data_IF_860447309259
#
_entry.id   IF_860447309259
#
_cell.length_a   1.000
_cell.length_b   1.000
_cell.length_c   1.000
_cell.angle_alpha   90.00
_cell.angle_beta   90.00
_cell.angle_gamma   90.00
#
_symmetry.space_group_name_H-M   'P 1'
#
loop_
_entity.id
_entity.type
_entity.pdbx_description
1 polymer ?
#
# COMPACT_ATOMS: atom_id res chain seq x y z
N UNK A 1 -24.16 61.42 11.61
CA UNK A 1 -23.37 61.34 12.24
C UNK A 1 -23.44 60.02 13.31
N UNK A 2 -24.58 59.76 14.43
CA UNK A 2 -24.59 59.21 15.25
C UNK A 2 -24.88 57.38 14.77
N UNK A 3 -25.38 57.49 13.73
CA UNK A 3 -25.48 56.17 12.82
C UNK A 3 -24.30 55.25 12.54
N UNK A 4 -23.30 55.70 12.09
CA UNK A 4 -21.86 55.36 11.74
C UNK A 4 -21.13 55.33 13.38
N UNK A 5 -21.35 55.82 14.34
CA UNK A 5 -21.07 55.70 15.27
C UNK A 5 -21.61 54.48 15.95
N UNK A 6 -22.90 54.71 15.97
CA UNK A 6 -23.52 52.69 16.35
C UNK A 6 -22.60 51.82 16.04
N UNK A 7 -22.81 51.71 14.64
CA UNK A 7 -22.35 50.74 13.72
C UNK A 7 -20.75 50.24 13.69
N UNK A 8 -20.02 51.53 14.43
CA UNK A 8 -18.76 51.33 14.64
C UNK A 8 -18.40 50.31 16.30
N UNK A 9 -18.71 51.27 16.85
CA UNK A 9 -18.85 50.76 18.59
C UNK A 9 -19.57 49.11 18.87
N UNK A 10 -20.82 49.18 17.32
CA UNK A 10 -21.21 47.80 17.83
C UNK A 10 -20.24 46.69 17.16
N UNK A 11 -19.85 47.26 16.18
CA UNK A 11 -18.72 46.02 15.76
C UNK A 11 -17.45 46.00 16.41
N UNK A 12 -16.95 47.17 17.17
CA UNK A 12 -16.20 46.60 18.16
C UNK A 12 -16.15 46.01 19.43
N UNK A 13 -17.51 46.14 19.44
CA UNK A 13 -17.90 45.01 20.77
C UNK A 13 -18.34 43.59 20.57
N UNK A 14 -18.92 43.30 19.21
CA UNK A 14 -18.75 41.56 18.42
C UNK A 14 -17.42 41.35 18.43
N UNK A 15 -16.69 42.36 17.88
CA UNK A 15 -15.04 41.93 17.73
C UNK A 15 -14.18 41.57 19.03
N UNK A 16 -14.74 42.32 19.76
CA UNK A 16 -13.89 41.72 21.60
C UNK A 16 -14.72 40.31 21.85
N UNK A 17 -16.24 40.27 21.59
CA UNK A 17 -16.97 38.73 22.47
C UNK A 17 -16.50 37.79 21.77
N UNK A 18 -16.30 38.13 19.97
CA UNK A 18 -15.82 37.48 19.36
C UNK A 18 -14.37 37.02 19.37
N UNK A 19 -13.74 37.34 20.56
CA UNK A 19 -12.05 36.50 20.53
C UNK A 19 -11.67 35.37 20.18
N UNK A 20 -10.45 35.47 19.58
CA UNK A 20 -10.42 33.92 18.63
C UNK A 20 -9.82 33.23 19.69
N UNK A 21 -9.72 33.40 21.02
CA UNK A 21 -8.80 32.89 22.12
C UNK A 21 -9.96 31.75 22.72
N UNK A 22 -11.10 31.70 22.35
CA UNK A 22 -11.72 30.60 22.80
C UNK A 22 -11.77 29.72 22.20
N UNK A 23 -11.44 29.61 20.53
CA UNK A 23 -11.32 28.92 19.29
C UNK A 23 -10.03 28.54 19.92
N UNK A 24 -9.12 28.67 20.65
CA UNK A 24 -7.56 28.07 20.98
C UNK A 24 -7.84 27.33 21.75
N UNK A 25 -8.61 28.00 23.31
CA UNK A 25 -8.52 27.29 24.36
C UNK A 25 -8.76 25.51 24.05
N UNK A 26 -9.37 25.24 22.83
CA UNK A 26 -9.84 23.83 22.64
C UNK A 26 -9.12 23.23 21.82
N UNK A 27 -7.66 23.77 21.14
CA UNK A 27 -6.70 23.19 20.42
C UNK A 27 -6.27 22.43 21.35
N UNK A 28 -6.67 20.53 21.24
CA UNK A 28 -5.78 20.03 22.08
C UNK A 28 -5.09 19.58 20.78
N UNK A 29 -3.32 19.49 21.09
CA UNK A 29 -2.19 19.36 20.15
C UNK A 29 -2.50 17.76 19.85
N UNK A 30 -2.82 18.33 18.19
CA UNK A 30 -3.30 16.97 17.48
C UNK A 30 -2.10 16.10 17.31
N UNK A 31 -1.10 16.72 17.45
CA UNK A 31 0.07 16.27 16.77
C UNK A 31 1.20 15.43 17.98
N UNK A 32 0.80 15.96 19.41
CA UNK A 32 2.03 15.45 20.28
C UNK A 32 1.69 14.00 21.00
N UNK A 33 0.41 13.90 21.84
CA UNK A 33 0.10 13.32 22.52
C UNK A 33 -0.45 12.03 22.03
N UNK A 34 -1.01 12.04 20.83
CA UNK A 34 -0.90 10.46 19.93
C UNK A 34 0.27 9.72 19.96
N UNK A 35 1.13 11.08 19.16
CA UNK A 35 2.59 10.18 18.85
C UNK A 35 3.56 9.56 20.14
N UNK A 36 3.26 10.62 21.45
CA UNK A 36 3.59 10.14 22.28
C UNK A 36 3.27 8.62 23.54
N UNK A 37 1.53 8.74 22.95
CA UNK A 37 1.17 7.17 23.57
C UNK A 37 1.47 6.19 22.91
N UNK A 38 1.85 6.59 21.17
CA UNK A 38 2.47 5.42 20.27
C UNK A 38 4.03 5.26 20.56
N UNK A 39 4.58 5.64 20.93
CA UNK A 39 5.91 5.70 21.71
C UNK A 39 6.26 4.84 22.76
N UNK A 40 5.05 5.57 23.80
CA UNK A 40 4.67 5.00 25.14
C UNK A 40 4.73 3.35 25.17
N UNK A 41 3.29 3.15 24.09
CA UNK A 41 2.77 1.58 23.96
C UNK A 41 3.71 0.91 23.22
N UNK A 42 4.42 0.88 21.86
CA UNK A 42 5.66 0.37 21.55
C UNK A 42 6.97 0.37 22.69
N UNK A 43 7.87 0.97 23.30
CA UNK A 43 8.68 0.82 24.29
C UNK A 43 7.99 -0.14 25.28
N UNK A 44 6.97 -0.47 26.34
CA UNK A 44 6.20 -0.78 26.96
C UNK A 44 6.29 -2.45 26.34
N UNK A 45 5.57 -2.95 25.29
CA UNK A 45 5.27 -3.90 24.63
C UNK A 45 6.29 -4.38 24.17
N UNK A 46 7.55 -3.85 23.43
CA UNK A 46 9.24 -4.40 23.31
C UNK A 46 10.33 -4.59 24.75
N UNK A 47 10.05 -3.81 26.05
CA UNK A 47 10.78 -3.95 26.66
C UNK A 47 9.84 -5.22 27.40
N UNK A 48 9.09 -5.47 27.77
CA UNK A 48 8.18 -6.79 28.08
C UNK A 48 8.09 -7.93 27.69
N UNK A 49 9.01 -8.33 26.22
CA UNK A 49 9.34 -8.99 25.52
C UNK A 49 8.13 -9.88 25.17
N UNK A 50 6.38 -9.25 25.64
CA UNK A 50 5.53 -9.87 25.18
C UNK A 50 5.17 -10.37 23.33
N UNK A 51 4.90 -11.80 24.02
CA UNK A 51 5.14 -12.61 22.13
C UNK A 51 3.72 -12.12 21.47
N UNK A 52 4.29 -12.00 20.55
CA UNK A 52 3.66 -11.07 18.86
C UNK A 52 2.22 -12.46 18.68
N UNK A 53 1.10 -12.04 18.79
CA UNK A 53 -0.05 -13.08 18.47
C UNK A 53 0.11 -13.98 16.74
N UNK A 54 0.32 -14.89 16.25
CA UNK A 54 -0.24 -15.69 15.92
C UNK A 54 -0.99 -14.88 14.71
N UNK A 55 -0.21 -14.39 13.40
CA UNK A 55 -1.48 -13.94 12.43
C UNK A 55 -1.56 -14.39 10.99
N UNK A 56 -0.54 -14.39 10.47
CA UNK A 56 -0.15 -15.29 9.01
C UNK A 56 -0.72 -16.80 9.15
N UNK A 57 -0.01 -17.38 9.71
CA UNK A 57 -0.59 -18.76 10.06
C UNK A 57 -1.74 -19.26 10.90
N UNK A 58 -2.87 -17.98 11.07
CA UNK A 58 -3.85 -18.49 11.82
C UNK A 58 -4.69 -18.28 10.82
N UNK A 59 -4.63 -16.80 9.92
CA UNK A 59 -5.67 -16.10 9.04
C UNK A 59 -6.30 -17.45 7.80
N UNK A 60 -7.33 -17.50 7.48
CA UNK A 60 -8.18 -17.99 6.23
C UNK A 60 -7.63 -17.43 4.88
N UNK A 61 -7.05 -18.05 4.12
CA UNK A 61 -6.55 -17.19 2.88
C UNK A 61 -7.80 -16.90 2.08
N UNK A 62 -7.95 -15.76 1.44
CA UNK A 62 -9.31 -15.00 0.89
C UNK A 62 -8.75 -15.04 -0.70
N UNK A 63 -9.71 -15.12 -1.62
CA UNK A 63 -8.89 -14.82 -2.85
C UNK A 63 -8.44 -13.28 -3.27
N UNK A 64 -9.35 -12.32 -2.05
CA UNK A 64 -8.72 -10.98 -2.68
C UNK A 64 -7.25 -10.90 -1.89
N UNK A 65 -6.79 -11.21 -0.89
CA UNK A 65 -5.99 -11.55 -0.01
C UNK A 65 -4.74 -12.17 -0.70
N UNK A 66 -4.58 -13.15 -1.60
CA UNK A 66 -4.36 -13.46 -2.72
C UNK A 66 -3.72 -12.88 -3.48
N UNK A 67 -4.88 -11.93 -3.86
CA UNK A 67 -4.82 -11.28 -5.34
C UNK A 67 -3.50 -10.16 -4.89
N UNK A 68 -3.85 -9.69 -3.89
CA UNK A 68 -3.40 -8.18 -3.03
C UNK A 68 -1.53 -8.25 -3.24
N UNK A 69 -1.43 -9.71 -2.67
CA UNK A 69 -0.03 -10.28 -1.83
C UNK A 69 0.58 -10.15 -3.83
N UNK A 70 0.16 -11.54 -4.25
CA UNK A 70 0.65 -11.51 -5.96
C UNK A 70 0.83 -10.06 -6.63
N UNK A 71 0.02 -9.33 -6.26
CA UNK A 71 -0.16 -7.97 -6.98
C UNK A 71 1.56 -7.05 -6.76
N UNK A 72 1.35 -7.30 -5.52
CA UNK A 72 2.55 -6.27 -4.92
C UNK A 72 3.88 -7.05 -5.36
N UNK A 73 3.87 -8.45 -5.18
CA UNK A 73 5.19 -8.91 -5.61
C UNK A 73 5.35 -9.01 -7.44
N UNK A 74 4.08 -9.06 -8.00
CA UNK A 74 4.51 -8.96 -9.25
C UNK A 74 5.10 -7.62 -9.77
N UNK A 75 4.30 -6.58 -9.32
CA UNK A 75 4.90 -5.36 -9.48
C UNK A 75 6.42 -4.84 -8.80
N UNK A 76 6.81 -5.41 -7.88
CA UNK A 76 8.00 -5.55 -7.07
C UNK A 76 9.17 -6.47 -8.27
N UNK A 77 8.65 -7.35 -8.68
CA UNK A 77 9.60 -8.28 -9.79
C UNK A 77 9.82 -7.49 -10.95
N UNK A 78 8.34 -6.92 -11.77
CA UNK A 78 8.95 -6.16 -12.56
C UNK A 78 9.60 -5.07 -12.86
N UNK A 79 9.42 -4.13 -12.02
CA UNK A 79 10.62 -3.23 -11.30
C UNK A 79 11.92 -3.63 -11.23
N UNK A 80 12.24 -4.56 -10.87
CA UNK A 80 13.31 -5.02 -10.20
C UNK A 80 13.97 -5.63 -11.59
N UNK A 81 13.39 -6.21 -12.31
CA UNK A 81 13.84 -7.14 -13.38
C UNK A 81 14.29 -5.91 -14.70
N UNK A 82 12.99 -4.68 -14.74
CA UNK A 82 13.71 -3.92 -15.55
C UNK A 82 14.80 -2.67 -15.57
N UNK A 83 14.80 -2.66 -14.32
CA UNK A 83 16.23 -1.80 -13.07
C UNK A 83 17.64 -3.04 -13.96
N UNK A 84 17.28 -3.64 -13.55
CA UNK A 84 18.63 -5.10 -13.99
C UNK A 84 18.69 -4.50 -15.75
N UNK A 85 17.49 -4.90 -16.28
CA UNK A 85 18.13 -4.80 -17.74
C UNK A 85 18.79 -3.41 -18.05
N UNK A 86 18.42 -1.90 -17.28
CA UNK A 86 18.54 -0.68 -17.83
C UNK A 86 20.29 -1.03 -17.11
N UNK A 87 20.73 -1.46 -16.48
CA UNK A 87 22.08 -1.39 -16.03
C UNK A 87 22.97 -2.03 -17.04
N UNK A 88 22.25 -2.72 -17.35
CA UNK A 88 23.39 -4.12 -18.69
C UNK A 88 24.05 -3.37 -19.30
N UNK A 89 25.26 -3.03 -19.60
CA UNK A 89 25.86 -2.87 -20.38
C UNK A 89 25.90 -3.13 -21.85
N UNK A 90 25.98 -2.73 -23.14
CA UNK A 90 25.66 -2.79 -24.21
C UNK A 90 26.28 -4.17 -24.73
N UNK A 91 27.97 -4.65 -24.46
CA UNK A 91 28.31 -5.31 -24.69
C UNK A 91 28.20 -6.81 -23.99
N UNK A 92 28.13 -6.71 -23.26
CA UNK A 92 27.38 -7.87 -22.14
C UNK A 92 25.70 -8.18 -22.44
N UNK A 93 25.01 -7.56 -23.36
CA UNK A 93 23.74 -8.42 -23.98
C UNK A 93 24.40 -9.51 -24.81
N UNK A 94 24.56 -10.74 -24.33
CA UNK A 94 24.76 -11.90 -25.01
C UNK A 94 23.48 -11.85 -26.37
N UNK A 95 24.10 -11.67 -27.92
CA UNK A 95 23.76 -11.88 -29.02
C UNK A 95 22.56 -12.51 -28.51
N UNK A 96 21.00 -12.32 -28.49
CA UNK A 96 19.95 -12.88 -27.96
C UNK A 96 20.32 -13.98 -27.32
N UNK A 97 20.56 -14.86 -26.19
CA UNK A 97 20.66 -16.30 -26.02
C UNK A 97 19.38 -16.98 -26.73
N UNK A 98 19.45 -17.50 -27.96
CA UNK A 98 18.42 -18.34 -28.35
C UNK A 98 18.26 -19.58 -26.96
N UNK A 99 17.47 -19.01 -26.56
CA UNK A 99 17.52 -20.35 -25.00
C UNK A 99 16.46 -21.18 -25.86
N UNK A 100 17.19 -22.38 -26.04
CA UNK A 100 16.41 -23.62 -26.66
C UNK A 100 14.95 -23.95 -25.96
N UNK A 101 15.17 -23.28 -25.22
CA UNK A 101 13.76 -23.52 -24.69
C UNK A 101 12.56 -22.50 -24.47
N UNK A 102 11.55 -23.28 -25.64
CA UNK A 102 10.12 -22.87 -26.11
C UNK A 102 10.17 -21.26 -25.93
N UNK A 103 10.59 -20.07 -26.96
CA UNK A 103 10.34 -18.71 -26.92
C UNK A 103 9.29 -18.80 -26.55
N UNK A 104 7.83 -19.25 -26.83
CA UNK A 104 6.30 -19.39 -26.22
C UNK A 104 6.26 -19.20 -24.96
N UNK A 105 7.32 -19.48 -24.00
CA UNK A 105 6.88 -19.88 -22.81
C UNK A 105 7.17 -18.62 -22.11
N UNK A 106 8.11 -17.56 -22.31
CA UNK A 106 8.77 -16.66 -21.21
C UNK A 106 8.26 -15.53 -21.61
N UNK A 107 7.72 -15.40 -23.01
CA UNK A 107 6.67 -14.36 -23.78
C UNK A 107 5.36 -14.39 -22.73
N UNK A 108 4.82 -15.37 -22.60
CA UNK A 108 3.83 -15.68 -22.04
C UNK A 108 3.81 -15.64 -20.39
N UNK A 109 4.95 -15.51 -19.50
CA UNK A 109 4.87 -15.19 -18.26
C UNK A 109 5.09 -13.88 -18.13
N UNK A 110 5.89 -13.29 -19.04
CA UNK A 110 6.03 -11.56 -18.91
C UNK A 110 4.58 -11.03 -19.65
N UNK A 111 4.06 -11.45 -20.34
CA UNK A 111 2.70 -11.07 -20.71
C UNK A 111 1.73 -11.14 -19.76
N UNK A 112 1.74 -12.39 -19.26
CA UNK A 112 0.24 -12.54 -18.08
C UNK A 112 1.09 -11.63 -17.14
N UNK A 113 2.38 -11.57 -16.90
CA UNK A 113 2.81 -10.73 -15.65
C UNK A 113 2.36 -8.88 -15.39
N UNK A 114 2.38 -8.49 -16.73
CA UNK A 114 2.21 -7.25 -17.76
C UNK A 114 0.46 -7.30 -16.81
N UNK A 115 -0.31 -8.15 -17.96
CA UNK A 115 -1.95 -7.88 -17.81
C UNK A 115 -2.25 -8.42 -16.86
N UNK A 116 -1.84 -8.81 -15.85
CA UNK A 116 -1.88 -9.19 -14.01
C UNK A 116 -1.83 -7.76 -13.41
N UNK A 117 -0.88 -6.81 -13.94
CA UNK A 117 -0.75 -5.42 -13.24
C UNK A 117 -1.35 -4.97 -13.66
N UNK A 118 -1.57 -4.50 -14.89
CA UNK A 118 -2.47 -3.49 -15.57
C UNK A 118 -4.29 -3.63 -14.84
N UNK A 119 -4.47 -4.94 -14.89
CA UNK A 119 -5.65 -5.24 -14.54
C UNK A 119 -6.42 -4.80 -13.29
N UNK A 120 -5.47 -5.65 -12.08
CA UNK A 120 -5.14 -5.12 -10.63
C UNK A 120 -5.00 -3.19 -10.59
N UNK A 121 -4.03 -2.95 -11.25
CA UNK A 121 -4.14 -1.49 -10.99
C UNK A 121 -5.43 -0.79 -11.68
N UNK A 122 -6.04 -1.29 -12.54
CA UNK A 122 -7.65 -0.70 -13.04
C UNK A 122 -8.25 -0.63 -11.81
N UNK A 123 -8.20 -1.97 -10.83
CA UNK A 123 -9.12 -1.95 -10.01
C UNK A 123 -9.05 -1.43 -8.77
N UNK A 124 -8.08 -1.10 -8.76
CA UNK A 124 -7.43 0.19 -7.29
C UNK A 124 -7.72 1.29 -7.72
N UNK A 125 -7.84 1.99 -9.02
CA UNK A 125 -8.79 3.02 -9.45
C UNK A 125 -9.69 3.39 -9.52
N UNK A 126 -10.45 2.27 -10.25
CA UNK A 126 -11.83 2.34 -10.58
C UNK A 126 -12.33 1.13 -9.57
N UNK A 127 -13.80 1.02 -8.93
CA UNK A 127 -14.28 -0.43 -8.35
C UNK A 127 -14.99 -1.23 -9.94
N UNK A 128 -14.31 -1.42 -10.64
CA UNK A 128 -14.74 -2.35 -12.13
C UNK A 128 -14.68 -3.68 -11.56
N UNK A 129 -15.80 -4.43 -12.40
CA UNK A 129 -16.53 -5.64 -11.87
C UNK A 129 -15.47 -6.43 -12.94
N UNK A 130 -14.23 -6.54 -13.40
CA UNK A 130 -13.23 -7.19 -14.05
C UNK A 130 -12.76 -8.21 -13.34
N UNK A 131 -13.31 -9.54 -13.66
CA UNK A 131 -12.95 -10.72 -13.01
C UNK A 131 -11.31 -11.12 -13.83
N UNK A 132 -10.23 -10.79 -12.42
CA UNK A 132 -9.37 -11.23 -12.70
C UNK A 132 -9.11 -12.52 -12.63
N UNK A 133 -8.39 -13.18 -14.02
CA UNK A 133 -8.43 -14.75 -13.79
C UNK A 133 -7.35 -15.25 -12.46
N UNK A 134 -8.03 -16.00 -11.47
CA UNK A 134 -6.96 -16.33 -10.43
C UNK A 134 -5.35 -17.36 -10.52
N UNK A 135 -6.27 -17.43 -11.82
CA UNK A 135 -4.67 -18.55 -12.67
C UNK A 135 -3.37 -18.18 -12.66
N UNK A 136 -3.05 -16.29 -12.85
CA UNK A 136 -1.73 -16.06 -12.55
C UNK A 136 -1.43 -15.73 -10.97
N UNK A 137 -2.16 -15.56 -10.14
CA UNK A 137 -1.79 -15.93 -8.68
C UNK A 137 -1.37 -16.82 -8.34
N UNK A 138 -2.38 -18.46 -8.86
CA UNK A 138 -2.50 -19.81 -8.67
C UNK A 138 -0.97 -20.34 -8.96
N UNK A 139 -0.84 -20.19 -10.41
CA UNK A 139 0.58 -20.03 -10.55
C UNK A 139 1.55 -20.16 -9.80
N UNK A 140 1.86 -18.88 -9.19
CA UNK A 140 2.88 -18.32 -8.92
C UNK A 140 3.10 -19.18 -7.35
N UNK A 141 2.02 -19.32 -6.59
CA UNK A 141 1.20 -19.49 -4.95
C UNK A 141 1.45 -21.64 -5.37
N UNK A 142 1.27 -21.86 -6.50
CA UNK A 142 1.55 -23.38 -6.75
C UNK A 142 2.68 -24.26 -6.18
N UNK A 143 3.75 -23.73 -6.32
CA UNK A 143 5.01 -24.10 -5.46
C UNK A 143 4.81 -24.24 -3.88
N UNK A 144 4.50 -22.81 -3.14
CA UNK A 144 3.83 -22.77 -1.84
C UNK A 144 3.04 -23.27 -1.66
N UNK A 145 1.73 -23.69 -2.15
CA UNK A 145 0.54 -24.77 -1.93
C UNK A 145 0.78 -26.36 -1.62
N UNK A 146 1.56 -26.93 -2.60
CA UNK A 146 2.14 -27.90 -2.67
C UNK A 146 2.64 -28.23 -1.13
N UNK A 147 3.69 -27.14 -0.61
CA UNK A 147 4.52 -27.38 0.55
C UNK A 147 3.37 -27.25 1.78
N UNK A 148 2.51 -26.35 1.72
CA UNK A 148 1.19 -26.61 2.74
C UNK A 148 0.61 -27.24 3.25
N UNK A 149 0.17 -28.31 1.57
CA UNK A 149 -0.80 -29.67 1.52
C UNK A 149 0.24 -30.51 2.60
N UNK A 150 1.39 -30.66 2.70
CA UNK A 150 2.38 -31.46 3.43
C UNK A 150 1.96 -31.58 5.11
N UNK A 151 1.87 -30.32 5.30
CA UNK A 151 1.83 -29.91 7.02
C UNK A 151 -0.06 -29.76 8.06
N UNK A 152 -0.68 -30.43 6.57
CA UNK A 152 -2.04 -30.65 7.32
C UNK A 152 -2.43 -32.35 6.74
#
# INVERSE_FOLDING_TARGET
MAALLLRHVGRHCLRAHFSPQLCIRNAVPLGTTAKQEMERFWNKNTGLNRPVSPHVTIYSWSLPMAMAICHRDTGTALRAGASLFGMKRPEDSPAIPVWSGCPGSYCVVLCRAGSHMKNGGSQHHIPTHYYIHPSFCLSLLSPAWEKFSLFV
#
